data_IF_610734748185
#
_entry.id   IF_610734748185
#
_cell.length_a   1.000
_cell.length_b   1.000
_cell.length_c   1.000
_cell.angle_alpha   90.00
_cell.angle_beta   90.00
_cell.angle_gamma   90.00
#
_symmetry.space_group_name_H-M   'P 1'
#
loop_
_entity.id
_entity.type
_entity.pdbx_description
1 polymer ?
#
# COMPACT_ATOMS: atom_id res chain seq x y z
N UNK A 1 38.40 -5.82 -50.26
CA UNK A 1 38.78 -4.52 -48.89
C UNK A 1 39.61 -5.38 -47.70
N UNK A 2 40.60 -5.17 -47.62
CA UNK A 2 41.70 -5.67 -47.07
C UNK A 2 41.64 -5.44 -45.34
N UNK A 3 41.67 -5.68 -44.48
CA UNK A 3 41.26 -5.45 -42.73
C UNK A 3 42.64 -4.89 -42.58
N UNK A 4 42.86 -3.67 -42.40
CA UNK A 4 43.60 -3.21 -41.74
C UNK A 4 43.89 -3.42 -40.31
N UNK A 5 45.41 -4.27 -40.14
CA UNK A 5 45.96 -4.57 -38.95
C UNK A 5 46.34 -3.54 -37.93
N UNK A 6 45.17 -3.90 -36.88
CA UNK A 6 45.67 -2.65 -35.67
C UNK A 6 47.03 -2.65 -35.30
N UNK A 7 47.22 -1.33 -35.41
CA UNK A 7 48.56 -0.83 -34.10
C UNK A 7 48.51 -1.47 -32.48
N UNK A 8 50.22 -1.68 -32.63
CA UNK A 8 50.41 -2.08 -31.22
C UNK A 8 49.62 -1.44 -30.13
N UNK A 9 49.18 -0.19 -30.50
CA UNK A 9 49.27 0.73 -29.20
C UNK A 9 47.78 0.97 -29.38
N UNK A 10 46.82 0.87 -30.60
CA UNK A 10 45.40 0.24 -30.31
C UNK A 10 45.36 -1.00 -29.54
N UNK A 11 46.41 -2.12 -29.67
CA UNK A 11 45.86 -3.98 -29.09
C UNK A 11 46.18 -3.66 -27.26
N UNK A 12 47.22 -2.36 -27.08
CA UNK A 12 47.75 -2.22 -26.47
C UNK A 12 45.94 -1.34 -25.06
N UNK A 13 45.85 -0.54 -26.25
CA UNK A 13 44.61 0.07 -25.38
C UNK A 13 43.13 -0.94 -25.53
N UNK A 14 43.07 -2.03 -26.59
CA UNK A 14 42.09 -3.06 -26.68
C UNK A 14 42.70 -3.83 -25.18
N UNK A 15 43.46 -4.18 -24.94
CA UNK A 15 43.73 -5.33 -23.90
C UNK A 15 43.49 -4.64 -22.60
N UNK A 16 43.66 -3.35 -22.40
CA UNK A 16 43.36 -2.24 -21.07
C UNK A 16 41.86 -2.10 -21.14
N UNK A 17 41.05 -2.09 -21.96
CA UNK A 17 39.63 -1.99 -21.60
C UNK A 17 39.12 -3.31 -21.14
N UNK A 18 39.66 -4.62 -22.15
CA UNK A 18 38.78 -5.61 -21.67
C UNK A 18 39.50 -6.36 -19.94
N UNK A 19 40.39 -6.10 -19.83
CA UNK A 19 40.78 -6.10 -18.39
C UNK A 19 40.37 -5.60 -17.57
N UNK A 20 40.00 -4.07 -17.66
CA UNK A 20 38.93 -3.60 -16.80
C UNK A 20 37.80 -4.29 -17.20
N UNK A 21 37.33 -4.26 -17.75
CA UNK A 21 35.60 -5.60 -18.26
C UNK A 21 35.91 -6.82 -17.23
N UNK A 22 37.00 -7.37 -17.30
CA UNK A 22 37.23 -8.60 -16.31
C UNK A 22 36.99 -8.24 -15.13
N UNK A 23 37.72 -7.04 -14.49
CA UNK A 23 37.86 -7.12 -13.60
C UNK A 23 36.39 -6.04 -12.78
N UNK A 24 35.79 -5.37 -13.65
CA UNK A 24 33.78 -5.19 -13.65
C UNK A 24 33.34 -6.44 -12.77
N UNK A 25 33.71 -7.67 -14.10
CA UNK A 25 32.64 -8.84 -13.72
C UNK A 25 33.33 -9.72 -12.41
N UNK A 26 33.93 -9.62 -12.29
CA UNK A 26 34.54 -10.32 -11.02
C UNK A 26 33.87 -9.57 -9.87
N UNK A 27 34.24 -8.41 -10.08
CA UNK A 27 33.62 -7.70 -8.69
C UNK A 27 32.05 -8.03 -8.90
N UNK A 28 31.33 -7.87 -9.71
CA UNK A 28 29.75 -8.27 -10.19
C UNK A 28 29.65 -9.77 -9.61
N UNK A 29 30.51 -10.82 -9.88
CA UNK A 29 29.70 -12.31 -9.66
C UNK A 29 30.57 -12.54 -8.43
N UNK A 30 31.45 -11.96 -7.50
CA UNK A 30 32.01 -12.21 -6.58
C UNK A 30 31.98 -11.64 -5.49
N UNK A 31 31.82 -10.19 -5.62
CA UNK A 31 31.66 -9.17 -4.99
C UNK A 31 30.29 -9.64 -3.53
N UNK A 32 30.71 -9.33 -1.85
CA UNK A 32 29.63 -9.47 -1.24
C UNK A 32 28.40 -8.31 -1.45
N UNK A 33 27.33 -9.46 -1.68
CA UNK A 33 25.68 -8.77 -1.72
C UNK A 33 25.62 -8.42 -0.28
N UNK A 34 25.77 -7.27 0.05
CA UNK A 34 25.29 -7.19 1.57
C UNK A 34 24.63 -5.68 1.58
N UNK A 35 23.79 -5.71 1.72
CA UNK A 35 22.23 -4.06 1.75
C UNK A 35 22.40 -3.45 3.12
N UNK A 36 23.58 -4.27 3.99
CA UNK A 36 23.58 -3.34 5.60
C UNK A 36 24.32 -2.32 5.19
N UNK A 37 23.61 -1.55 5.37
CA UNK A 37 24.83 0.07 6.08
C UNK A 37 25.84 -0.36 7.49
N UNK A 38 27.02 0.45 7.36
CA UNK A 38 27.73 0.21 8.50
C UNK A 38 26.77 0.88 9.85
N UNK A 39 26.04 0.37 10.63
CA UNK A 39 26.53 1.24 12.04
C UNK A 39 27.61 0.63 12.95
N UNK A 40 27.93 1.41 13.33
CA UNK A 40 29.21 1.15 14.15
C UNK A 40 28.22 0.23 15.62
N UNK A 41 28.79 -1.13 15.71
CA UNK A 41 28.68 -1.62 16.82
C UNK A 41 29.90 -1.85 17.56
N UNK A 42 29.87 -1.28 18.60
CA UNK A 42 30.57 -1.73 19.90
C UNK A 42 30.70 -2.89 20.29
N UNK A 43 31.52 -3.94 20.76
CA UNK A 43 31.50 -5.25 20.87
C UNK A 43 30.98 -5.29 22.48
N UNK A 44 30.27 -6.35 22.28
CA UNK A 44 30.20 -7.13 24.29
C UNK A 44 29.99 -8.43 23.62
N UNK A 45 30.59 -9.11 24.68
CA UNK A 45 30.88 -10.49 24.30
C UNK A 45 29.95 -12.07 24.82
N UNK A 46 30.03 -12.62 23.78
CA UNK A 46 29.44 -13.61 23.68
C UNK A 46 29.54 -14.53 25.20
N UNK A 47 28.30 -15.01 25.57
CA UNK A 47 28.37 -16.52 25.70
C UNK A 47 27.30 -17.38 25.16
N UNK A 48 28.54 -18.88 25.10
CA UNK A 48 27.75 -19.92 24.97
C UNK A 48 26.79 -20.70 25.66
N UNK A 49 25.59 -20.95 25.38
CA UNK A 49 25.20 -22.11 26.34
C UNK A 49 24.33 -23.19 25.18
N UNK A 50 24.97 -24.02 24.95
CA UNK A 50 24.29 -25.56 23.84
C UNK A 50 23.65 -26.26 24.81
N UNK A 51 21.88 -26.36 24.78
CA UNK A 51 21.16 -27.67 25.09
C UNK A 51 20.11 -28.19 24.02
N UNK A 52 20.76 -29.23 23.43
CA UNK A 52 19.77 -30.02 22.67
C UNK A 52 18.88 -30.44 23.18
N UNK A 53 17.11 -30.38 23.00
CA UNK A 53 16.42 -31.55 23.78
C UNK A 53 15.40 -31.41 22.28
N UNK A 54 14.82 -32.98 22.64
CA UNK A 54 14.29 -33.65 21.69
C UNK A 54 12.98 -33.22 21.35
N UNK A 55 12.15 -34.00 19.96
CA UNK A 55 10.87 -33.93 19.81
C UNK A 55 10.15 -34.83 20.81
N UNK A 56 8.79 -33.97 21.29
CA UNK A 56 8.14 -35.07 21.61
C UNK A 56 6.97 -34.98 20.77
N UNK A 57 6.30 -36.07 20.73
CA UNK A 57 4.84 -35.92 20.03
C UNK A 57 3.49 -35.35 20.83
N UNK A 58 3.19 -34.40 19.92
CA UNK A 58 1.82 -33.31 19.94
C UNK A 58 0.56 -34.71 20.36
N UNK A 59 -0.26 -34.88 21.48
CA UNK A 59 -1.03 -35.07 21.59
C UNK A 59 -2.26 -34.56 20.52
N UNK A 60 -3.33 -35.30 20.20
CA UNK A 60 -4.07 -34.88 19.50
C UNK A 60 -5.25 -34.00 20.17
N UNK A 61 -5.82 -33.02 20.29
CA UNK A 61 -6.59 -32.26 20.89
C UNK A 61 -8.36 -32.85 20.19
N UNK A 62 -8.78 -33.81 21.18
CA UNK A 62 -10.10 -33.94 21.09
C UNK A 62 -11.18 -32.41 20.96
N UNK A 63 -11.91 -32.13 19.66
CA UNK A 63 -12.62 -31.30 19.83
C UNK A 63 -13.51 -31.29 20.48
N UNK A 64 -14.02 -30.92 21.42
CA UNK A 64 -15.27 -30.87 22.03
C UNK A 64 -16.44 -29.93 21.21
N UNK A 65 -17.38 -31.11 21.10
CA UNK A 65 -18.41 -30.42 20.14
C UNK A 65 -19.29 -29.39 21.14
N UNK A 66 -18.88 -28.32 21.30
CA UNK A 66 -20.01 -27.33 21.75
C UNK A 66 -20.79 -27.08 21.20
N UNK A 67 -22.11 -27.85 21.15
CA UNK A 67 -23.50 -27.54 20.66
C UNK A 67 -23.85 -26.20 20.40
N UNK A 68 -24.97 -25.80 19.70
CA UNK A 68 -25.92 -24.87 19.35
C UNK A 68 -25.38 -23.67 19.17
N UNK A 69 -25.55 -22.82 17.89
CA UNK A 69 -24.99 -21.81 17.63
C UNK A 69 -25.70 -20.79 18.25
N UNK A 70 -25.55 -20.37 19.03
CA UNK A 70 -25.94 -19.12 20.25
C UNK A 70 -24.81 -18.53 19.98
N UNK A 71 -24.85 -17.57 19.93
CA UNK A 71 -23.78 -16.08 20.08
C UNK A 71 -22.56 -16.13 21.40
N UNK A 72 -21.81 -16.28 21.12
CA UNK A 72 -20.98 -16.66 22.96
C UNK A 72 -21.55 -15.17 23.39
N UNK A 73 -21.63 -14.83 24.65
CA UNK A 73 -21.73 -13.94 25.83
C UNK A 73 -20.76 -13.25 25.36
N UNK A 74 -20.42 -12.37 25.75
CA UNK A 74 -18.63 -11.45 26.42
C UNK A 74 -18.53 -11.68 27.59
N UNK A 75 -17.28 -11.83 27.86
CA UNK A 75 -16.77 -12.04 29.28
C UNK A 75 -17.54 -10.95 30.35
N UNK A 76 -18.13 -11.27 31.66
CA UNK A 76 -18.88 -10.80 32.56
C UNK A 76 -17.55 -9.48 32.89
N UNK A 77 -16.46 -9.10 33.14
CA UNK A 77 -15.27 -8.18 33.35
C UNK A 77 -15.19 -7.35 32.78
N UNK A 78 -15.57 -7.56 31.24
CA UNK A 78 -16.09 -5.88 30.51
C UNK A 78 -16.88 -5.53 31.21
N UNK A 79 -16.46 -3.66 31.37
CA UNK A 79 -17.74 -2.62 31.26
C UNK A 79 -19.04 -2.87 30.61
N UNK A 80 -20.04 -2.35 30.86
CA UNK A 80 -21.23 -2.58 29.68
C UNK A 80 -21.93 -1.21 30.13
N UNK A 81 -22.26 -0.82 29.05
CA UNK A 81 -23.19 0.71 29.11
C UNK A 81 -24.47 0.65 28.49
N UNK A 82 -25.57 1.01 29.53
CA UNK A 82 -27.12 0.33 28.95
C UNK A 82 -27.32 1.36 27.91
N UNK A 83 -27.81 1.70 26.61
CA UNK A 83 -28.47 2.35 25.39
C UNK A 83 -30.03 2.16 25.60
N UNK A 84 -30.96 2.57 26.71
CA UNK A 84 -32.53 2.86 26.48
C UNK A 84 -32.61 2.86 25.13
N UNK A 85 -33.53 2.41 24.12
CA UNK A 85 -34.16 2.34 23.34
C UNK A 85 -35.57 2.08 23.07
N UNK A 86 -36.26 3.23 23.34
CA UNK A 86 -37.79 3.25 23.88
C UNK A 86 -38.43 3.05 22.21
N UNK A 87 -39.84 2.50 21.90
CA UNK A 87 -40.66 2.90 20.95
C UNK A 87 -40.73 4.68 20.41
N UNK A 88 -41.09 4.82 19.31
CA UNK A 88 -41.35 5.81 19.17
C UNK A 88 -43.48 6.29 20.02
N UNK A 89 -43.27 7.56 19.87
CA UNK A 89 -44.79 7.74 20.39
C UNK A 89 -45.84 7.31 19.97
N UNK A 90 -45.67 7.60 18.51
CA UNK A 90 -47.01 7.07 17.27
C UNK A 90 -47.09 5.23 17.39
N UNK A 91 -45.88 4.84 17.73
CA UNK A 91 -46.20 3.37 17.56
C UNK A 91 -46.04 2.77 19.10
N UNK A 92 -46.70 3.22 19.96
CA UNK A 92 -47.28 2.95 21.76
C UNK A 92 -49.01 2.75 21.69
N UNK A 93 -49.13 3.10 20.31
CA UNK A 93 -50.91 2.95 20.01
C UNK A 93 -51.62 2.35 19.18
N UNK A 94 -52.25 1.48 18.84
CA UNK A 94 -52.93 0.85 18.33
C UNK A 94 -53.41 1.57 16.72
N UNK A 95 -52.62 1.27 15.57
CA UNK A 95 -53.36 2.60 14.55
C UNK A 95 -54.93 2.73 14.17
N UNK A 96 -55.79 1.08 14.14
CA UNK A 96 -57.20 1.00 14.68
C UNK A 96 -57.85 1.54 15.34
N UNK A 97 -57.90 1.58 16.56
CA UNK A 97 -58.61 1.69 17.80
C UNK A 97 -57.93 2.82 19.09
N UNK A 98 -56.81 3.07 18.37
CA UNK A 98 -55.79 3.77 19.51
C UNK A 98 -55.48 3.58 21.03
N UNK A 99 -55.95 2.30 21.29
CA UNK A 99 -55.54 1.62 22.46
C UNK A 99 -53.95 1.70 22.73
N UNK A 100 -53.57 2.08 23.95
CA UNK A 100 -51.97 1.99 24.16
C UNK A 100 -51.70 0.21 24.28
N UNK A 101 -50.54 0.03 23.64
CA UNK A 101 -49.83 -1.09 24.03
C UNK A 101 -49.10 -1.33 25.49
N UNK A 102 -49.61 -2.55 25.60
CA UNK A 102 -49.02 -3.55 27.01
C UNK A 102 -47.63 -3.77 26.70
N UNK A 103 -46.54 -3.29 28.04
CA UNK A 103 -45.34 -3.64 27.95
C UNK A 103 -45.17 -5.53 27.89
N UNK A 104 -44.56 -5.91 27.18
CA UNK A 104 -44.02 -7.40 26.72
C UNK A 104 -42.84 -7.63 27.47
N UNK A 105 -41.81 -6.80 28.09
CA UNK A 105 -40.91 -7.06 28.27
C UNK A 105 -39.45 -6.10 27.44
N UNK A 106 -38.59 -6.71 27.70
CA UNK A 106 -36.99 -5.52 26.81
C UNK A 106 -36.70 -6.75 25.99
N UNK A 107 -35.74 -5.96 24.78
CA UNK A 107 -34.82 -7.19 24.38
C UNK A 107 -33.69 -6.60 24.44
N UNK A 108 -32.76 -7.32 24.83
CA UNK A 108 -31.55 -6.83 24.74
C UNK A 108 -30.37 -7.16 23.81
N UNK A 109 -29.97 -6.65 23.48
CA UNK A 109 -28.57 -6.89 22.21
C UNK A 109 -27.03 -6.17 22.59
N UNK A 110 -26.39 -7.42 23.09
CA UNK A 110 -24.51 -6.90 23.19
C UNK A 110 -23.99 -6.38 21.75
N UNK A 111 -22.98 -5.30 22.13
CA UNK A 111 -22.36 -5.44 20.91
C UNK A 111 -21.07 -4.61 21.43
N UNK A 112 -19.98 -4.77 21.05
CA UNK A 112 -18.63 -4.45 21.58
C UNK A 112 -18.16 -3.16 20.99
N UNK A 113 -17.91 -2.23 21.94
CA UNK A 113 -17.69 -1.29 21.60
C UNK A 113 -16.38 -0.50 22.32
N UNK A 114 -15.34 0.39 21.34
CA UNK A 114 -14.04 0.73 21.30
C UNK A 114 -13.63 2.26 21.37
N UNK A 115 -13.69 2.63 22.80
CA UNK A 115 -12.55 3.87 22.87
C UNK A 115 -10.98 3.96 23.29
N UNK A 116 -10.56 4.41 22.40
CA UNK A 116 -8.74 4.21 22.00
C UNK A 116 -8.27 3.71 23.68
N UNK A 117 -7.59 2.66 23.74
CA UNK A 117 -7.89 2.17 24.88
C UNK A 117 -8.25 1.61 26.05
N UNK A 118 -9.61 1.51 25.44
CA UNK A 118 -10.86 0.51 26.76
C UNK A 118 -11.77 0.16 25.27
N UNK A 119 -11.93 -1.51 25.84
CA UNK A 119 -13.28 -2.15 25.26
C UNK A 119 -14.18 -2.10 26.12
N UNK A 120 -15.60 -1.66 25.59
CA UNK A 120 -16.42 -1.65 26.51
C UNK A 120 -17.49 -2.51 25.95
N UNK A 121 -18.88 -2.80 26.14
CA UNK A 121 -20.15 -3.52 25.87
C UNK A 121 -21.11 -2.89 25.82
N UNK A 122 -21.48 -2.73 24.74
CA UNK A 122 -22.34 -1.53 24.59
C UNK A 122 -23.79 -2.71 24.33
N UNK A 123 -24.62 -2.71 25.78
CA UNK A 123 -26.12 -3.51 25.30
C UNK A 123 -27.11 -2.55 25.30
N UNK A 124 -27.61 -2.63 24.28
CA UNK A 124 -29.21 -2.14 23.19
C UNK A 124 -29.91 -2.73 23.96
N UNK A 125 -30.84 -2.10 24.98
CA UNK A 125 -32.18 -2.56 25.92
C UNK A 125 -33.26 -1.76 24.78
N UNK A 126 -34.15 -2.79 24.06
CA UNK A 126 -35.23 -2.46 22.96
C UNK A 126 -36.56 -2.79 23.95
N UNK A 127 -37.55 -1.72 23.85
CA UNK A 127 -38.56 -1.85 24.41
C UNK A 127 -39.24 -2.94 23.16
N UNK A 128 -40.39 -3.77 24.05
CA UNK A 128 -41.23 -4.93 23.22
C UNK A 128 -42.01 -4.24 24.13
N UNK A 129 -43.37 -3.82 23.33
CA UNK A 129 -45.48 -3.99 23.50
C UNK A 129 -46.19 -4.75 22.60
N UNK A 130 -46.61 -5.18 23.28
CA UNK A 130 -47.93 -6.17 22.85
C UNK A 130 -48.96 -5.29 22.84
N UNK A 131 -49.79 -5.38 21.65
CA UNK A 131 -50.74 -4.94 21.30
C UNK A 131 -52.31 -5.79 22.43
N UNK A 132 -53.14 -4.41 23.23
CA UNK A 132 -54.06 -4.60 23.97
C UNK A 132 -55.13 -4.92 23.19
N UNK A 133 -55.21 -4.80 22.24
CA UNK A 133 -56.56 -4.67 21.56
C UNK A 133 -56.40 -6.51 20.27
N UNK A 134 -58.00 -6.69 19.97
CA UNK A 134 -57.94 -7.90 19.00
C UNK A 134 -57.74 -7.20 17.65
N UNK A 135 -57.71 -6.44 16.86
CA UNK A 135 -57.49 -5.59 16.09
C UNK A 135 -56.31 -6.41 14.69
N UNK A 136 -56.94 -6.72 13.66
CA UNK A 136 -55.90 -6.85 12.64
C UNK A 136 -54.65 -6.59 12.21
N UNK A 137 -53.62 -6.76 13.28
CA UNK A 137 -52.81 -5.56 13.24
C UNK A 137 -51.24 -6.34 13.49
N UNK A 138 -49.97 -5.95 13.62
CA UNK A 138 -48.84 -6.70 13.99
C UNK A 138 -48.79 -6.60 15.42
N UNK A 139 -49.03 -7.68 15.93
CA UNK A 139 -49.50 -7.75 17.76
C UNK A 139 -48.32 -7.14 18.56
N UNK A 140 -47.14 -7.64 18.14
CA UNK A 140 -46.01 -7.13 19.10
C UNK A 140 -45.25 -6.36 18.35
N UNK A 141 -44.59 -5.32 19.04
CA UNK A 141 -43.81 -4.22 18.48
C UNK A 141 -42.57 -4.36 19.08
N UNK A 142 -41.40 -4.13 18.65
CA UNK A 142 -40.06 -4.25 19.50
C UNK A 142 -39.17 -2.60 19.06
N UNK A 143 -38.43 -1.83 19.83
CA UNK A 143 -38.14 -0.81 18.60
C UNK A 143 -37.10 -1.32 17.70
N UNK A 144 -36.76 -0.10 16.93
CA UNK A 144 -35.59 -0.86 15.92
C UNK A 144 -34.23 -0.32 16.42
N UNK A 145 -33.59 -1.31 15.93
CA UNK A 145 -32.03 -1.34 16.19
C UNK A 145 -31.37 0.05 15.55
N UNK A 146 -30.41 0.99 16.11
CA UNK A 146 -29.81 1.83 15.55
C UNK A 146 -29.51 1.18 14.06
N UNK A 147 -28.82 1.58 13.34
CA UNK A 147 -28.09 1.45 12.19
C UNK A 147 -26.52 1.17 12.39
N UNK A 148 -26.26 -0.14 11.66
CA UNK A 148 -24.98 -0.63 12.13
C UNK A 148 -24.05 -0.75 10.55
N UNK A 149 -22.68 -0.80 10.57
CA UNK A 149 -22.20 -0.79 9.73
C UNK A 149 -22.32 -2.85 9.50
N UNK A 150 -22.11 -3.39 10.16
CA UNK A 150 -22.78 -4.96 10.57
C UNK A 150 -23.77 -5.05 10.86
N UNK A 151 -25.04 -5.57 10.37
CA UNK A 151 -25.99 -5.73 11.05
C UNK A 151 -26.41 -6.53 11.87
N UNK A 152 -25.60 -8.03 11.57
CA UNK A 152 -25.61 -8.75 12.86
C UNK A 152 -24.56 -8.96 13.15
N UNK A 153 -23.28 -7.85 13.16
CA UNK A 153 -22.09 -8.20 13.97
C UNK A 153 -22.27 -7.68 15.58
N UNK A 154 -21.32 -7.87 16.15
CA UNK A 154 -20.91 -7.56 17.72
C UNK A 154 -19.99 -6.89 18.14
N UNK A 155 -19.85 -5.65 16.94
CA UNK A 155 -18.68 -4.70 16.70
C UNK A 155 -19.19 -3.52 16.59
N UNK A 156 -19.01 -2.24 16.89
CA UNK A 156 -19.32 -1.23 16.44
C UNK A 156 -18.12 -0.71 15.48
N UNK A 157 -18.73 0.59 14.38
CA UNK A 157 -17.62 0.93 13.69
C UNK A 157 -16.73 1.34 13.90
N UNK A 158 -16.73 2.12 15.57
CA UNK A 158 -15.30 2.52 16.15
C UNK A 158 -13.82 1.80 16.30
N UNK A 159 -14.83 0.49 16.75
CA UNK A 159 -13.45 -0.77 16.86
C UNK A 159 -13.41 -1.19 15.14
N UNK A 160 -14.27 -1.25 14.42
CA UNK A 160 -13.77 -1.40 13.14
C UNK A 160 -12.49 -0.34 12.17
N UNK A 161 -13.10 0.58 12.70
CA UNK A 161 -12.19 1.81 12.44
C UNK A 161 -10.67 1.73 13.07
N UNK A 162 -10.74 1.35 14.05
CA UNK A 162 -9.54 1.63 14.74
C UNK A 162 -8.63 0.39 14.45
N UNK A 163 -9.02 -0.74 13.98
CA UNK A 163 -8.75 -2.04 13.53
C UNK A 163 -7.82 -1.92 12.14
N UNK A 164 -8.58 -1.22 11.52
CA UNK A 164 -8.23 -0.09 10.25
C UNK A 164 -6.98 0.39 10.20
N UNK A 165 -6.90 1.28 11.12
CA UNK A 165 -6.24 2.19 11.47
C UNK A 165 -4.74 1.27 11.80
N UNK A 166 -5.23 1.04 12.66
CA UNK A 166 -3.80 -0.34 13.56
C UNK A 166 -3.09 -0.81 12.48
N UNK A 167 -3.77 -1.13 11.01
CA UNK A 167 -3.53 -2.62 10.36
C UNK A 167 -2.36 -1.60 9.12
N UNK A 168 -3.16 -0.57 8.45
CA UNK A 168 -2.89 -0.07 7.58
C UNK A 168 -1.88 1.69 7.69
N UNK A 169 -2.62 2.00 8.90
CA UNK A 169 -1.50 3.43 9.37
C UNK A 169 -0.73 3.07 10.04
N UNK A 170 -0.30 2.02 11.12
CA UNK A 170 0.48 1.72 12.34
C UNK A 170 1.23 0.85 11.89
N UNK A 171 0.97 0.01 10.46
CA UNK A 171 1.29 -1.68 10.39
C UNK A 171 1.67 -2.45 11.12
N UNK A 172 0.25 -2.65 12.14
CA UNK A 172 -0.33 -3.57 12.87
C UNK A 172 -0.87 -4.79 12.71
N UNK A 173 -0.61 -5.60 12.04
CA UNK A 173 -0.83 -6.98 11.47
C UNK A 173 -1.92 -7.80 12.23
N UNK A 174 -2.70 -8.46 12.12
CA UNK A 174 -4.42 -8.51 12.29
C UNK A 174 -4.13 -9.77 13.96
N UNK A 175 -3.31 -10.58 13.50
CA UNK A 175 -2.89 -11.83 14.68
C UNK A 175 -2.34 -10.58 15.64
N UNK A 176 -1.22 -9.70 15.88
CA UNK A 176 -0.81 -9.30 17.07
C UNK A 176 -2.22 -7.78 17.72
N UNK A 177 -3.07 -7.31 16.87
CA UNK A 177 -3.92 -6.86 17.27
C UNK A 177 -4.75 -7.86 18.05
N UNK A 178 -4.87 -9.01 18.06
CA UNK A 178 -5.86 -10.05 18.33
C UNK A 178 -5.37 -10.41 19.73
N UNK A 179 -3.95 -10.53 19.55
CA UNK A 179 -3.17 -11.23 20.92
C UNK A 179 -3.19 -9.84 21.84
N UNK A 180 -2.68 -8.49 21.34
CA UNK A 180 -2.46 -7.15 22.26
C UNK A 180 -4.01 -6.68 22.50
N UNK A 181 -5.33 -6.37 21.85
CA UNK A 181 -6.22 -5.67 22.39
C UNK A 181 -7.30 -6.63 22.67
N UNK A 182 -7.30 -7.55 22.06
CA UNK A 182 -8.43 -8.48 22.38
C UNK A 182 -8.28 -9.01 23.62
N UNK A 183 -7.04 -10.17 23.62
CA UNK A 183 -6.56 -11.22 24.58
C UNK A 183 -6.76 -10.73 25.63
N UNK A 184 -6.12 -9.21 25.86
CA UNK A 184 -5.81 -8.36 27.62
C UNK A 184 -7.30 -8.39 27.69
N UNK A 185 -8.13 -7.93 27.22
CA UNK A 185 -9.88 -7.61 27.56
C UNK A 185 -10.50 -9.09 27.96
N UNK A 186 -10.11 -10.33 27.48
CA UNK A 186 -10.78 -11.02 27.88
C UNK A 186 -11.57 -11.94 26.57
N UNK A 187 -12.00 -11.12 25.69
CA UNK A 187 -11.90 -11.21 24.24
C UNK A 187 -11.44 -11.87 23.01
N UNK A 188 -11.95 -13.33 22.35
CA UNK A 188 -11.14 -13.42 21.51
C UNK A 188 -11.88 -13.73 20.39
N UNK A 189 -11.87 -12.70 19.32
CA UNK A 189 -12.35 -13.13 18.05
C UNK A 189 -11.50 -13.24 16.97
N UNK A 190 -11.39 -14.62 16.44
CA UNK A 190 -10.80 -15.33 15.34
C UNK A 190 -9.98 -13.91 14.38
N UNK A 191 -8.85 -14.05 13.47
CA UNK A 191 -8.66 -13.61 12.71
C UNK A 191 -9.34 -13.30 11.60
N UNK A 192 -9.89 -14.34 10.97
CA UNK A 192 -11.02 -14.29 10.06
C UNK A 192 -11.90 -13.33 10.18
N UNK A 193 -12.82 -13.58 11.62
CA UNK A 193 -13.93 -12.20 12.25
C UNK A 193 -13.20 -11.14 11.81
N UNK A 194 -11.91 -10.82 12.53
CA UNK A 194 -11.72 -9.44 11.87
C UNK A 194 -11.38 -9.15 10.45
N UNK A 195 -10.62 -9.88 9.81
CA UNK A 195 -10.64 -10.07 8.41
C UNK A 195 -11.87 -9.66 7.78
N UNK A 196 -13.06 -9.84 7.85
CA UNK A 196 -14.16 -9.71 7.47
C UNK A 196 -15.25 -8.86 7.87
N UNK A 197 -14.80 -8.22 9.07
CA UNK A 197 -15.02 -6.76 9.38
C UNK A 197 -14.45 -5.63 8.29
N UNK A 198 -13.12 -6.07 8.08
CA UNK A 198 -11.84 -5.10 6.77
C UNK A 198 -12.78 -5.44 5.56
N UNK A 199 -12.96 -6.53 5.61
CA UNK A 199 -13.96 -6.86 3.91
C UNK A 199 -15.04 -6.00 4.08
N UNK A 200 -15.84 -5.98 4.83
CA UNK A 200 -17.54 -5.44 4.05
C UNK A 200 -17.24 -3.45 4.90
N UNK A 201 -16.22 -3.56 5.51
CA UNK A 201 -15.95 -2.04 5.13
C UNK A 201 -15.36 -1.30 4.47
N UNK A 202 -14.58 -2.48 3.15
CA UNK A 202 -13.65 -2.51 2.12
C UNK A 202 -14.81 -1.94 0.74
N UNK A 203 -15.83 -2.97 0.71
CA UNK A 203 -17.28 -2.66 0.03
C UNK A 203 -17.85 -1.63 0.21
N UNK A 204 -18.12 -1.26 1.65
CA UNK A 204 -18.71 0.27 1.61
C UNK A 204 -18.02 1.66 1.38
N UNK A 205 -16.89 1.32 1.05
CA UNK A 205 -16.33 2.38 0.91
C UNK A 205 -16.02 2.49 -0.40
N UNK A 206 -15.59 1.58 -1.19
CA UNK A 206 -15.46 1.48 -2.68
C UNK A 206 -16.15 2.36 -3.78
N UNK A 207 -17.77 2.96 -3.27
CA UNK A 207 -17.54 3.99 -3.96
C UNK A 207 -17.11 5.35 -4.12
N UNK A 208 -16.51 5.79 -2.59
CA UNK A 208 -15.46 6.71 -2.14
C UNK A 208 -14.33 6.61 -3.02
N UNK A 209 -13.48 5.20 -3.07
CA UNK A 209 -12.34 4.95 -4.01
C UNK A 209 -12.19 5.10 -5.39
N UNK A 210 -13.71 4.84 -5.74
CA UNK A 210 -13.96 4.93 -6.97
C UNK A 210 -14.28 6.55 -7.48
N UNK A 211 -14.18 6.96 -6.61
CA UNK A 211 -14.76 8.97 -6.44
C UNK A 211 -13.19 9.17 -6.77
N UNK A 212 -12.07 8.86 -5.37
CA UNK A 212 -11.14 9.24 -5.82
C UNK A 212 -10.23 8.66 -6.89
N UNK A 213 -10.48 7.84 -7.31
CA UNK A 213 -10.02 7.51 -9.23
C UNK A 213 -9.90 8.60 -10.36
N UNK A 214 -11.39 8.39 -10.18
CA UNK A 214 -12.12 9.73 -11.20
C UNK A 214 -11.06 11.50 -10.63
N UNK A 215 -11.36 11.62 -9.47
CA UNK A 215 -10.53 12.67 -9.09
C UNK A 215 -9.62 13.13 -9.72
N UNK A 216 -8.65 11.97 -9.04
CA UNK A 216 -7.36 11.71 -9.06
C UNK A 216 -6.56 12.26 -10.95
N UNK A 217 -7.72 11.69 -11.69
CA UNK A 217 -7.11 11.81 -13.42
C UNK A 217 -7.50 13.36 -13.97
N UNK A 218 -8.32 14.11 -13.09
CA UNK A 218 -8.49 16.17 -12.99
C UNK A 218 -7.16 16.31 -12.61
N UNK A 219 -6.25 15.66 -11.67
CA UNK A 219 -4.37 16.33 -11.84
C UNK A 219 -3.88 16.73 -12.98
N UNK A 220 -3.21 17.54 -13.12
CA UNK A 220 -2.31 17.98 -14.90
C UNK A 220 -1.17 17.03 -14.58
N UNK A 221 -0.64 16.13 -13.27
CA UNK A 221 0.19 15.03 -13.02
C UNK A 221 0.01 14.42 -12.10
N UNK A 222 0.73 13.44 -12.67
CA UNK A 222 0.07 12.03 -11.68
C UNK A 222 1.10 11.05 -11.29
N UNK A 223 1.75 11.10 -10.37
CA UNK A 223 3.21 10.15 -9.98
C UNK A 223 2.52 9.12 -9.42
N UNK A 224 3.09 7.59 -10.17
CA UNK A 224 3.02 6.34 -9.73
C UNK A 224 4.31 5.55 -10.40
N UNK A 225 4.11 4.43 -8.99
CA UNK A 225 4.83 3.44 -8.76
C UNK A 225 4.63 2.40 -8.66
N UNK A 226 4.89 1.14 -8.55
CA UNK A 226 4.83 -0.31 -8.58
C UNK A 226 5.52 -0.87 -7.84
N UNK A 227 5.09 -1.77 -6.49
CA UNK A 227 5.84 -2.94 -5.61
C UNK A 227 4.92 -4.55 -6.02
N UNK A 228 6.05 -4.89 -6.36
CA UNK A 228 5.29 -6.29 -6.16
C UNK A 228 5.49 -6.78 -4.74
N UNK A 229 3.55 -7.57 -4.69
CA UNK A 229 3.25 -7.80 -3.70
C UNK A 229 2.97 -9.34 -3.92
N UNK A 230 3.43 -10.42 -3.29
CA UNK A 230 3.01 -12.16 -2.83
C UNK A 230 1.73 -12.16 -2.60
N UNK A 231 0.74 -12.97 -3.62
CA UNK A 231 -0.24 -13.09 -3.50
C UNK A 231 -0.86 -14.67 -3.09
N UNK A 232 -1.34 -15.39 -2.46
CA UNK A 232 -1.93 -16.44 -2.94
C UNK A 232 -3.57 -16.17 -3.38
N UNK A 233 -3.89 -17.35 -4.13
CA UNK A 233 -5.05 -17.11 -4.86
C UNK A 233 -6.11 -18.38 -4.10
N UNK A 234 -6.96 -17.75 -3.69
CA UNK A 234 -7.84 -19.15 -3.03
C UNK A 234 -8.48 -20.19 -4.17
N UNK A 235 -8.67 -20.11 -4.95
CA UNK A 235 -9.02 -20.86 -6.12
C UNK A 235 -8.25 -22.33 -6.89
N UNK A 236 -6.88 -21.89 -6.63
CA UNK A 236 -6.00 -22.14 -7.52
C UNK A 236 -5.16 -22.90 -6.09
N UNK A 237 -5.39 -23.60 -5.53
CA UNK A 237 -4.99 -24.67 -4.11
C UNK A 237 -3.60 -24.02 -3.59
N UNK A 238 -4.45 -22.60 -3.21
CA UNK A 238 -3.33 -21.71 -2.28
C UNK A 238 -1.80 -21.51 -3.21
N UNK A 239 -1.64 -21.58 -4.71
CA UNK A 239 -0.58 -21.51 -5.55
C UNK A 239 -0.86 -19.39 -5.07
N UNK A 240 1.23 -19.25 -4.59
CA UNK A 240 1.66 -17.89 -4.58
C UNK A 240 1.69 -17.78 -5.98
N UNK A 241 1.24 -16.43 -6.49
CA UNK A 241 1.85 -15.25 -7.49
C UNK A 241 2.27 -13.96 -6.94
N UNK A 242 3.26 -13.23 -7.65
CA UNK A 242 3.56 -12.32 -7.63
C UNK A 242 2.56 -11.41 -8.39
N UNK A 243 1.77 -10.53 -7.55
CA UNK A 243 1.02 -9.55 -7.74
C UNK A 243 1.95 -7.69 -7.89
N UNK A 244 1.49 -6.95 -8.47
CA UNK A 244 1.46 -5.00 -8.01
C UNK A 244 1.14 -4.82 -7.61
N UNK A 245 1.17 -4.15 -6.39
CA UNK A 245 0.51 -2.99 -6.09
C UNK A 245 0.63 -1.47 -6.66
N UNK A 246 0.13 -1.08 -7.50
CA UNK A 246 0.68 0.23 -7.90
C UNK A 246 -0.07 1.59 -6.75
N UNK A 247 0.91 2.42 -6.91
CA UNK A 247 0.22 3.70 -6.35
C UNK A 247 -0.56 4.94 -7.10
N UNK A 248 -0.80 5.05 -7.33
CA UNK A 248 -1.31 6.78 -8.47
C UNK A 248 -1.41 7.76 -7.04
N UNK A 249 -0.52 9.06 -6.90
CA UNK A 249 -0.33 10.00 -6.18
C UNK A 249 -0.89 11.25 -7.31
N UNK A 250 -2.18 12.21 -6.91
CA UNK A 250 -2.52 13.32 -7.80
C UNK A 250 -1.51 14.34 -6.92
N UNK A 251 -1.76 15.13 -7.61
CA UNK A 251 -1.07 16.82 -7.39
C UNK A 251 -1.89 17.84 -6.32
N UNK A 252 -1.22 18.66 -6.09
CA UNK A 252 -1.67 19.87 -4.87
C UNK A 252 -3.31 19.89 -5.14
N UNK A 253 -3.66 19.86 -6.01
CA UNK A 253 -5.26 20.11 -6.48
C UNK A 253 -6.12 19.12 -6.10
N UNK A 254 -5.37 17.49 -6.28
CA UNK A 254 -6.21 16.41 -6.33
C UNK A 254 -5.36 15.87 -4.92
N UNK A 255 -5.46 15.85 -4.01
CA UNK A 255 -4.30 15.31 -2.83
C UNK A 255 -4.59 13.87 -2.75
N UNK A 256 -5.19 13.28 -3.94
CA UNK A 256 -5.46 12.08 -3.54
C UNK A 256 -4.08 10.81 -3.54
N UNK A 257 -4.37 9.94 -2.70
CA UNK A 257 -3.17 8.63 -2.88
C UNK A 257 -4.35 7.04 -3.03
N UNK A 258 -4.52 6.92 -4.11
CA UNK A 258 -4.97 5.61 -4.83
C UNK A 258 -4.77 4.47 -4.67
N UNK A 259 -4.73 3.54 -4.16
CA UNK A 259 -4.00 2.17 -5.19
C UNK A 259 -4.43 1.11 -5.53
N UNK A 260 -4.01 0.41 -6.34
CA UNK A 260 -4.95 -0.52 -7.32
C UNK A 260 -3.89 -1.71 -7.09
N UNK A 261 -4.57 -2.65 -6.79
CA UNK A 261 -3.84 -4.10 -7.09
C UNK A 261 -3.92 -5.59 -7.78
N UNK A 262 -2.65 -5.78 -9.31
CA UNK A 262 -3.38 -6.33 -9.90
C UNK A 262 -2.38 -7.96 -9.52
N UNK A 263 -3.51 -9.02 -10.10
CA UNK A 263 -2.98 -9.92 -9.60
C UNK A 263 -1.63 -10.41 -10.66
N UNK A 264 -1.19 -9.91 -11.72
CA UNK A 264 -0.12 -10.33 -12.69
C UNK A 264 0.67 -9.01 -13.14
N UNK A 265 1.72 -8.69 -13.47
CA UNK A 265 2.74 -8.17 -13.72
C UNK A 265 2.32 -7.04 -15.40
N UNK A 266 0.94 -7.41 -15.80
CA UNK A 266 0.29 -7.02 -17.58
C UNK A 266 0.33 -5.26 -17.03
N UNK A 267 0.23 -4.59 -18.13
CA UNK A 267 0.24 -3.16 -17.90
C UNK A 267 -1.36 -2.98 -17.76
N UNK A 268 -2.08 -4.22 -18.27
CA UNK A 268 -3.88 -3.90 -18.37
C UNK A 268 -4.57 -3.03 -17.35
N UNK A 269 -4.35 -3.60 -16.32
CA UNK A 269 -4.67 -2.69 -14.78
C UNK A 269 -4.68 -0.71 -14.64
N UNK A 270 -2.88 -0.74 -15.31
CA UNK A 270 -2.98 0.54 -15.24
C UNK A 270 -2.89 1.00 -16.28
N UNK A 271 -3.02 0.39 -17.66
CA UNK A 271 -4.20 1.19 -18.76
C UNK A 271 -5.40 1.27 -18.34
N UNK A 272 -6.00 0.75 -17.83
CA UNK A 272 -7.04 0.73 -17.23
C UNK A 272 -7.23 1.97 -16.57
N UNK A 273 -6.86 1.73 -15.63
CA UNK A 273 -6.92 3.30 -14.86
C UNK A 273 -6.40 3.82 -14.93
N UNK A 274 -5.44 4.71 -16.04
CA UNK A 274 -5.29 5.73 -16.73
C UNK A 274 -6.04 6.21 -18.12
N UNK A 275 -6.64 5.42 -18.14
CA UNK A 275 -7.47 5.31 -19.51
C UNK A 275 -8.22 6.33 -19.85
N UNK A 276 -7.91 7.34 -20.78
CA UNK A 276 -8.55 8.66 -20.84
C UNK A 276 -7.59 10.13 -20.25
N UNK A 277 -6.33 9.57 -19.82
CA UNK A 277 -5.46 10.53 -19.18
C UNK A 277 -5.02 11.20 -20.07
N UNK A 278 -4.55 12.70 -20.14
CA UNK A 278 -4.08 13.40 -21.14
C UNK A 278 -2.69 13.99 -20.30
N UNK A 279 -2.74 13.81 -19.16
CA UNK A 279 -1.73 14.77 -18.54
C UNK A 279 -0.24 13.97 -18.22
N UNK A 280 0.61 14.81 -17.26
CA UNK A 280 1.82 13.98 -17.32
C UNK A 280 1.77 13.28 -16.06
N UNK A 281 2.76 11.81 -16.73
CA UNK A 281 2.63 10.57 -15.50
C UNK A 281 4.19 10.60 -15.63
N UNK A 282 4.48 10.79 -13.87
CA UNK A 282 5.98 10.69 -13.49
C UNK A 282 5.98 9.09 -13.39
N UNK A 283 6.92 7.80 -13.87
CA UNK A 283 6.92 7.06 -13.15
C UNK A 283 8.46 6.58 -13.41
N UNK A 284 8.70 5.26 -12.99
CA UNK A 284 10.03 4.80 -13.31
C UNK A 284 10.25 4.18 -14.69
N UNK A 285 11.18 4.44 -15.23
CA UNK A 285 11.87 3.62 -16.47
C UNK A 285 11.08 2.12 -16.94
N UNK A 286 9.92 1.60 -16.13
CA UNK A 286 10.22 -0.06 -16.51
C UNK A 286 9.13 -0.23 -17.68
N UNK A 287 9.54 -1.02 -18.34
CA UNK A 287 9.06 -1.06 -19.97
C UNK A 287 7.03 -1.24 -19.86
N UNK A 288 6.89 -1.72 -18.38
CA UNK A 288 5.19 -1.87 -18.48
C UNK A 288 4.71 -0.42 -18.79
N UNK A 289 5.25 0.70 -18.66
CA UNK A 289 5.14 1.64 -18.58
C UNK A 289 4.97 2.51 -19.94
N UNK A 290 5.72 1.75 -20.98
CA UNK A 290 5.79 2.42 -22.52
C UNK A 290 4.43 1.98 -23.27
N UNK A 291 3.51 1.40 -22.98
CA UNK A 291 2.52 0.97 -23.52
C UNK A 291 1.44 2.52 -23.30
N UNK A 292 1.67 3.07 -22.41
CA UNK A 292 0.95 3.93 -21.81
C UNK A 292 1.14 5.02 -22.95
N UNK A 293 2.05 5.38 -23.32
CA UNK A 293 2.94 6.37 -23.80
C UNK A 293 2.97 6.42 -25.41
N UNK A 294 2.29 5.44 -25.80
CA UNK A 294 2.08 5.00 -27.52
C UNK A 294 0.69 5.50 -27.89
N UNK A 295 0.61 6.09 -29.10
CA UNK A 295 -0.66 6.81 -29.37
C UNK A 295 -1.27 5.35 -29.68
N UNK A 296 -2.47 5.33 -28.98
CA UNK A 296 -3.53 4.45 -29.62
C UNK A 296 -4.20 4.56 -30.86
N UNK A 297 -4.52 3.50 -31.42
CA UNK A 297 -4.97 3.59 -33.10
C UNK A 297 -6.02 3.71 -33.22
N UNK A 298 -6.90 3.80 -32.17
CA UNK A 298 -8.28 3.78 -32.18
C UNK A 298 -9.04 5.07 -31.59
N UNK A 299 -8.40 6.08 -30.96
CA UNK A 299 -8.92 7.55 -30.68
C UNK A 299 -8.01 8.51 -30.86
N UNK A 300 -7.74 8.81 -31.75
CA UNK A 300 -6.60 10.30 -32.65
C UNK A 300 -7.51 11.36 -31.64
N UNK A 301 -8.75 11.27 -30.91
CA UNK A 301 -8.99 12.60 -30.37
C UNK A 301 -8.95 12.91 -29.05
N UNK A 302 -7.74 11.73 -27.95
CA UNK A 302 -7.59 11.79 -26.85
C UNK A 302 -5.61 11.31 -27.16
N UNK A 303 -4.71 12.58 -26.88
CA UNK A 303 -3.55 12.24 -26.77
C UNK A 303 -3.24 11.44 -25.62
N UNK A 304 -2.16 10.47 -25.57
CA UNK A 304 -1.61 9.79 -24.50
C UNK A 304 -0.94 10.97 -23.50
N UNK A 305 -0.91 10.50 -22.63
CA UNK A 305 -0.21 11.27 -21.39
C UNK A 305 1.46 11.61 -21.61
N UNK A 306 1.65 12.34 -21.11
CA UNK A 306 3.28 12.55 -21.30
C UNK A 306 3.64 11.97 -20.29
N UNK A 307 4.98 11.53 -20.54
CA UNK A 307 6.63 10.39 -19.74
C UNK A 307 7.09 12.21 -19.06
N UNK A 308 7.01 11.45 -17.71
CA UNK A 308 8.26 12.24 -16.68
C UNK A 308 9.06 11.39 -16.25
N UNK A 309 10.22 11.37 -16.14
CA UNK A 309 10.71 10.48 -16.09
C UNK A 309 11.56 10.58 -13.70
N UNK A 310 11.59 9.62 -13.04
CA UNK A 310 11.74 10.15 -12.25
C UNK A 310 13.04 9.98 -11.55
N UNK A 311 13.68 11.04 -11.04
CA UNK A 311 15.29 10.81 -11.15
C UNK A 311 15.04 10.92 -9.69
N UNK A 312 14.13 10.56 -8.79
CA UNK A 312 14.49 9.51 -7.62
C UNK A 312 15.14 8.46 -7.86
N UNK A 313 14.17 7.34 -8.82
CA UNK A 313 14.62 6.07 -9.19
C UNK A 313 16.11 6.32 -9.77
N UNK A 314 16.00 6.76 -10.70
CA UNK A 314 17.80 7.31 -11.55
C UNK A 314 18.75 7.41 -10.23
N UNK A 315 18.75 8.52 -9.39
CA UNK A 315 19.75 8.96 -8.60
C UNK A 315 20.40 7.30 -7.78
N UNK A 316 18.68 6.60 -7.13
CA UNK A 316 19.05 5.25 -6.63
C UNK A 316 19.64 4.10 -7.02
N UNK A 317 19.31 4.02 -8.51
CA UNK A 317 20.46 3.71 -9.28
C UNK A 317 22.00 3.45 -9.98
N UNK A 318 22.37 5.14 -10.05
CA UNK A 318 23.82 5.61 -9.26
C UNK A 318 24.52 5.28 -8.31
N UNK A 319 23.59 5.37 -7.03
CA UNK A 319 24.06 4.65 -5.84
C UNK A 319 24.08 3.09 -5.42
N UNK A 320 23.79 2.32 -6.36
CA UNK A 320 23.61 1.42 -6.49
C UNK A 320 25.23 0.95 -7.15
N UNK A 321 25.14 1.61 -8.24
CA UNK A 321 26.27 1.21 -9.41
C UNK A 321 27.76 2.05 -9.25
N UNK A 322 27.48 2.99 -7.89
CA UNK A 322 28.70 3.68 -7.48
C UNK A 322 29.79 2.74 -6.60
N UNK A 323 29.26 1.60 -6.29
CA UNK A 323 29.81 0.01 -5.85
C UNK A 323 30.64 -0.69 -6.98
N UNK A 324 30.72 -0.57 -8.18
CA UNK A 324 31.19 -1.13 -9.47
C UNK A 324 32.27 0.16 -10.29
N UNK A 325 31.14 1.21 -10.73
CA UNK A 325 32.18 2.02 -10.85
C UNK A 325 31.54 3.85 -10.65
N UNK A 326 32.40 4.04 -9.53
CA UNK A 326 32.65 4.54 -8.55
C UNK A 326 33.27 5.99 -8.95
N UNK A 327 33.75 6.57 -10.37
CA UNK A 327 34.14 7.77 -10.71
C UNK A 327 32.96 8.42 -11.31
N UNK A 328 32.23 7.35 -12.04
CA UNK A 328 30.95 7.75 -13.08
C UNK A 328 30.17 8.30 -12.38
N UNK A 329 30.05 7.05 -11.62
CA UNK A 329 28.57 7.45 -10.57
C UNK A 329 28.51 8.66 -9.42
N UNK A 330 30.37 8.73 -8.84
CA UNK A 330 30.31 9.80 -7.98
C UNK A 330 30.14 11.60 -8.71
N UNK A 331 30.06 11.51 -9.80
CA UNK A 331 30.18 12.77 -10.67
C UNK A 331 28.33 13.33 -10.85
N UNK A 332 28.00 12.23 -11.75
CA UNK A 332 26.82 11.70 -11.12
C UNK A 332 25.87 12.46 -10.23
N UNK A 333 26.56 11.99 -9.13
CA UNK A 333 25.49 11.87 -7.53
C UNK A 333 26.04 13.43 -7.31
N UNK A 334 27.13 13.84 -7.55
CA UNK A 334 27.11 15.47 -7.06
C UNK A 334 26.17 16.49 -7.84
N UNK A 335 26.05 15.92 -8.92
CA UNK A 335 25.00 16.56 -9.90
C UNK A 335 23.55 16.37 -9.17
N UNK A 336 23.22 15.51 -8.97
CA UNK A 336 21.93 15.51 -8.44
C UNK A 336 21.89 16.37 -6.36
N UNK A 337 22.95 16.09 -6.16
CA UNK A 337 23.16 16.18 -5.07
C UNK A 337 23.04 18.18 -5.20
N UNK A 338 23.29 18.71 -5.78
CA UNK A 338 23.46 19.77 -6.50
C UNK A 338 22.04 20.38 -6.84
N UNK A 339 21.45 19.62 -7.46
CA UNK A 339 19.89 19.46 -8.18
C UNK A 339 18.84 19.61 -7.00
N UNK A 340 18.84 18.72 -6.06
CA UNK A 340 18.34 18.21 -4.67
C UNK A 340 18.29 19.29 -3.66
N UNK A 341 19.70 20.18 -3.51
CA UNK A 341 19.90 21.58 -2.61
C UNK A 341 19.16 22.87 -3.46
N UNK A 342 18.50 22.76 -4.48
CA UNK A 342 18.22 23.25 -5.14
C UNK A 342 16.38 23.79 -4.94
N UNK A 343 15.91 22.41 -5.00
CA UNK A 343 15.15 21.90 -4.47
C UNK A 343 14.33 22.38 -2.93
N UNK A 344 15.24 21.91 -2.41
CA UNK A 344 14.90 22.11 -0.86
C UNK A 344 15.10 23.86 -0.79
N UNK A 345 15.96 24.26 -1.15
CA UNK A 345 15.80 26.00 -1.08
C UNK A 345 13.83 26.71 -1.65
N UNK A 346 13.90 26.03 -2.44
CA UNK A 346 12.59 26.27 -3.25
C UNK A 346 11.21 26.24 -3.26
N UNK A 347 11.61 25.04 -2.32
CA UNK A 347 10.44 24.25 -1.46
C UNK A 347 8.96 25.03 -1.54
N UNK A 348 9.41 26.33 -0.49
CA UNK A 348 8.51 27.13 0.20
C UNK A 348 8.21 28.43 -0.78
N UNK A 349 8.77 28.48 -1.54
CA UNK A 349 8.91 29.53 -2.29
C UNK A 349 7.75 29.82 -3.15
N UNK A 350 7.06 31.28 -3.77
CA UNK A 350 6.12 31.08 -4.51
C UNK A 350 6.31 30.35 -6.02
N UNK A 351 5.09 29.82 -6.82
CA UNK A 351 5.12 29.18 -7.59
C UNK A 351 5.97 29.42 -8.85
N UNK A 352 5.84 30.99 -9.25
CA UNK A 352 6.80 31.76 -10.26
C UNK A 352 8.37 32.30 -9.91
N UNK A 353 8.24 32.05 -8.44
CA UNK A 353 9.82 32.06 -8.01
C UNK A 353 10.27 30.52 -8.30
N UNK A 354 9.93 29.95 -7.68
CA UNK A 354 9.82 27.85 -8.13
C UNK A 354 10.30 28.15 -9.46
N UNK A 355 9.38 28.38 -10.44
CA UNK A 355 9.29 28.33 -12.35
C UNK A 355 11.10 29.05 -12.05
N UNK A 356 11.12 30.14 -11.75
CA UNK A 356 12.07 31.24 -12.75
C UNK A 356 13.70 30.38 -11.66
N UNK A 357 13.82 30.04 -10.91
CA UNK A 357 14.32 29.51 -10.28
C UNK A 357 15.31 28.25 -10.85
N UNK A 358 13.94 27.06 -10.98
CA UNK A 358 14.36 25.99 -11.74
C UNK A 358 14.91 26.13 -13.26
N UNK A 359 14.87 27.11 -14.06
CA UNK A 359 15.36 27.59 -15.08
C UNK A 359 16.83 28.50 -15.30
N UNK A 360 17.17 28.89 -14.19
CA UNK A 360 18.30 29.79 -14.01
C UNK A 360 19.26 28.82 -13.92
N UNK A 361 19.05 27.94 -12.58
CA UNK A 361 19.91 26.98 -11.62
C UNK A 361 19.74 25.52 -11.47
N UNK A 362 18.40 24.99 -12.12
CA UNK A 362 18.41 23.39 -12.56
C UNK A 362 18.60 23.00 -13.70
N UNK A 363 17.87 23.75 -14.69
CA UNK A 363 17.96 23.32 -16.41
C UNK A 363 19.49 23.38 -16.51
N UNK A 364 20.56 24.40 -16.49
CA UNK A 364 22.15 23.97 -16.86
C UNK A 364 22.58 22.87 -16.00
N UNK A 365 22.47 22.70 -14.98
CA UNK A 365 22.71 21.53 -14.15
C UNK A 365 21.89 20.13 -14.49
N UNK A 366 20.76 19.86 -14.96
CA UNK A 366 19.93 18.61 -15.60
C UNK A 366 21.14 18.92 -17.31
N UNK A 367 20.83 19.60 -18.01
CA UNK A 367 21.91 19.93 -19.19
C UNK A 367 23.43 18.77 -19.34
N UNK A 368 23.85 19.67 -17.53
CA UNK A 368 25.52 19.06 -17.52
C UNK A 368 25.40 17.31 -16.96
N UNK A 369 24.12 16.84 -16.19
CA UNK A 369 23.61 15.74 -15.85
C UNK A 369 23.92 14.94 -17.34
N UNK A 370 22.99 15.16 -18.12
CA UNK A 370 22.79 14.46 -19.46
C UNK A 370 23.62 14.30 -20.07
N UNK A 371 24.50 15.25 -20.21
CA UNK A 371 25.78 15.54 -21.27
C UNK A 371 26.89 14.53 -20.75
N UNK A 372 26.95 14.18 -19.36
CA UNK A 372 27.47 14.02 -18.15
C UNK A 372 27.23 11.91 -18.38
N UNK A 373 26.44 11.66 -18.84
CA UNK A 373 25.32 10.29 -19.18
C UNK A 373 25.65 10.24 -20.57
N UNK A 374 25.68 10.78 -21.45
CA UNK A 374 26.14 10.69 -22.92
C UNK A 374 27.64 10.57 -23.17
N UNK A 375 28.41 10.98 -22.26
CA UNK A 375 29.33 11.14 -22.48
C UNK A 375 29.94 9.23 -22.04
N UNK A 376 29.44 8.86 -20.59
CA UNK A 376 29.74 7.94 -20.07
C UNK A 376 28.99 6.65 -21.34
N UNK A 377 28.01 6.82 -21.88
CA UNK A 377 27.04 5.89 -22.74
C UNK A 377 28.27 6.11 -24.02
N UNK A 378 28.98 6.66 -24.59
CA UNK A 378 29.85 7.33 -25.88
C UNK A 378 31.35 6.56 -25.36
N UNK A 379 31.38 6.30 -24.38
CA UNK A 379 32.66 5.64 -24.00
C UNK A 379 32.79 3.94 -24.35
N UNK A 380 31.80 3.36 -23.91
CA UNK A 380 31.36 1.53 -24.01
C UNK A 380 31.98 1.60 -23.28
N UNK A 381 32.36 1.99 -21.83
CA UNK A 381 32.90 1.34 -20.68
C UNK A 381 32.80 0.59 -19.63
N UNK A 382 31.32 0.56 -19.89
CA UNK A 382 30.30 0.04 -18.77
C UNK A 382 29.59 -1.43 -19.74
N UNK A 383 29.29 -2.46 -18.51
CA UNK A 383 28.58 -3.25 -18.98
C UNK A 383 27.04 -3.41 -19.21
N UNK A 384 26.43 -3.70 -20.19
CA UNK A 384 25.19 -3.08 -21.11
C UNK A 384 24.18 -3.93 -19.38
N UNK A 385 24.29 -4.98 -18.97
CA UNK A 385 23.23 -5.35 -17.87
C UNK A 385 23.88 -5.09 -16.82
N UNK A 386 25.35 -3.85 -16.30
CA UNK A 386 25.17 -3.28 -15.17
C UNK A 386 24.07 -2.34 -14.61
N UNK A 387 24.61 -2.12 -13.47
CA UNK A 387 23.28 -0.67 -13.17
C UNK A 387 23.58 0.06 -13.69
N UNK A 388 24.83 0.64 -14.17
CA UNK A 388 25.22 1.67 -14.92
C UNK A 388 24.41 1.65 -15.88
N UNK A 389 24.59 0.16 -16.61
CA UNK A 389 24.46 0.25 -18.32
C UNK A 389 22.86 -0.03 -18.56
N UNK A 390 22.40 -0.27 -17.10
CA UNK A 390 20.84 -0.13 -17.11
C UNK A 390 20.17 1.20 -17.15
N UNK A 391 20.96 2.11 -16.52
CA UNK A 391 20.25 3.53 -16.06
C UNK A 391 20.79 4.11 -17.63
N UNK A 392 22.11 3.79 -18.31
CA UNK A 392 22.48 4.55 -19.47
C UNK A 392 21.38 4.70 -20.67
N UNK A 393 21.05 3.02 -20.50
CA UNK A 393 20.61 2.29 -21.96
C UNK A 393 18.67 3.05 -21.64
N UNK A 394 18.17 2.58 -20.60
CA UNK A 394 16.70 3.28 -20.01
C UNK A 394 16.69 4.45 -19.96
N UNK A 395 17.19 5.25 -19.66
CA UNK A 395 16.75 6.92 -18.88
C UNK A 395 17.52 7.79 -20.10
N UNK A 396 18.42 7.51 -21.35
CA UNK A 396 18.76 8.58 -22.15
C UNK A 396 17.39 8.90 -22.98
N UNK A 397 16.96 7.85 -23.52
CA UNK A 397 15.94 8.34 -24.65
C UNK A 397 14.64 8.93 -23.80
N UNK A 398 14.76 9.78 -22.45
CA UNK A 398 14.34 10.98 -21.98
C UNK A 398 14.60 12.00 -22.36
#
# INVERSE_FOLDING_TARGET
MEERKPTYEELEALVKTLLLRIEKLEKMLFGKKSEKSKKNKAKEPQQTDSSNEKNEANPKRTREKNGGGGRNSFPPNIPRRDIPIPLHPDECRCPKCGKDYESMGEETTEVLHYVPMVLTVLRFIRERKKAACDCDIQKVKIAEMPIRNLDKGSVTTELIAAVLVNKYCDHLPVHRQVERLFKTSGVKPSESSVCRWRDVIAEQLAPLADLMKERIKMSCCINTDATTAPCRLPKEQNRLVNGNQYVYIGNEDEPYNVFDFQINQSAKGMLAFLDGYCGFVQCDAHGNYDALFQPKMVDLTKPPPLEVGCHAHCRRKFTEAEKYEPDDSKRILNLYKKLYKIEAEVKDCPFDERVFRRQEESVPLLNELFNACREIQSAELFLPKSPLGHIIVSNIAL
#
